data_IF_250326302398
#
_entry.id   IF_250326302398
#
_cell.length_a   1.000
_cell.length_b   1.000
_cell.length_c   1.000
_cell.angle_alpha   90.00
_cell.angle_beta   90.00
_cell.angle_gamma   90.00
#
_symmetry.space_group_name_H-M   'P 1'
#
loop_
_entity.id
_entity.type
_entity.pdbx_description
1 polymer ?
#
# COMPACT_ATOMS: atom_id res chain seq x y z
N UNK A 1 13.78 2.38 15.17
CA UNK A 1 14.39 1.51 14.30
C UNK A 1 14.22 1.95 12.79
N UNK A 2 14.90 2.05 11.88
CA UNK A 2 14.26 2.28 10.37
C UNK A 2 14.44 0.59 10.22
N UNK A 3 13.32 0.35 9.22
CA UNK A 3 12.31 -0.97 8.21
C UNK A 3 13.47 -0.83 7.34
N UNK A 4 13.89 -2.07 7.26
CA UNK A 4 15.08 -2.30 5.86
C UNK A 4 14.17 -3.96 5.75
N UNK A 5 14.90 -4.35 4.47
CA UNK A 5 14.53 -5.73 3.98
C UNK A 5 15.04 -6.85 5.22
N UNK A 6 15.79 -6.53 5.99
CA UNK A 6 16.41 -7.62 6.74
C UNK A 6 15.84 -7.80 8.38
N UNK A 7 14.86 -7.06 8.66
CA UNK A 7 14.10 -6.19 9.45
C UNK A 7 12.45 -6.29 9.90
N UNK A 8 11.71 -5.88 8.65
CA UNK A 8 10.56 -5.34 8.27
C UNK A 8 9.40 -6.28 9.16
N UNK A 9 9.76 -8.07 9.02
CA UNK A 9 8.62 -8.68 9.17
C UNK A 9 8.74 -8.68 10.87
N UNK A 10 9.59 -8.15 11.80
CA UNK A 10 9.26 -7.51 12.81
C UNK A 10 9.17 -6.13 13.50
N UNK A 11 8.57 -5.51 12.26
CA UNK A 11 7.66 -4.48 12.73
C UNK A 11 6.78 -4.27 13.18
N UNK A 12 6.05 -3.52 13.93
CA UNK A 12 4.80 -4.05 14.70
C UNK A 12 3.54 -3.70 13.41
N UNK A 13 3.54 -3.28 12.46
CA UNK A 13 2.44 -3.04 11.70
C UNK A 13 2.41 -4.04 10.49
N UNK A 14 3.44 -5.32 10.76
CA UNK A 14 4.02 -6.00 9.81
C UNK A 14 2.79 -7.39 9.52
N UNK A 15 1.89 -7.78 11.02
CA UNK A 15 0.96 -8.63 10.81
C UNK A 15 -0.37 -8.19 9.73
N UNK A 16 -0.28 -6.63 10.52
CA UNK A 16 -1.78 -5.76 9.69
C UNK A 16 -1.74 -5.40 8.06
N UNK A 17 -0.43 -5.11 7.88
CA UNK A 17 0.06 -5.37 6.64
C UNK A 17 -0.47 -6.79 5.72
N UNK A 18 0.23 -7.64 6.22
CA UNK A 18 0.18 -8.94 5.12
C UNK A 18 -1.71 -9.60 5.69
N UNK A 19 -2.15 -9.44 6.51
CA UNK A 19 -3.55 -9.60 6.36
C UNK A 19 -4.45 -8.93 5.80
N UNK A 20 -4.50 -7.68 5.47
CA UNK A 20 -5.08 -6.58 4.19
C UNK A 20 -4.58 -6.64 2.69
N UNK A 21 -3.18 -7.38 2.59
CA UNK A 21 -3.06 -7.58 1.59
C UNK A 21 -3.91 -9.16 1.25
N UNK A 22 -3.11 -9.76 1.99
CA UNK A 22 -4.22 -11.43 2.00
C UNK A 22 -5.55 -10.75 1.31
N UNK A 23 -6.37 -10.08 2.23
CA UNK A 23 -7.69 -9.99 1.75
C UNK A 23 -8.08 -9.44 0.86
N UNK A 24 -6.90 -8.23 0.25
CA UNK A 24 -7.20 -8.17 -1.63
C UNK A 24 -7.13 -8.84 -2.42
N UNK A 25 -6.31 -9.58 -2.06
CA UNK A 25 -5.84 -10.93 -3.01
C UNK A 25 -7.17 -11.93 -3.20
N UNK A 26 -7.51 -12.17 -2.39
CA UNK A 26 -8.71 -13.08 -2.34
C UNK A 26 -9.97 -12.48 -3.40
N UNK A 27 -9.74 -11.10 -3.69
CA UNK A 27 -10.87 -10.52 -4.47
C UNK A 27 -9.94 -10.00 -5.82
N UNK A 28 -8.52 -9.80 -6.09
CA UNK A 28 -8.08 -9.04 -7.20
C UNK A 28 -6.68 -9.03 -6.95
N UNK A 29 -6.58 -9.15 -8.40
CA UNK A 29 -4.69 -9.36 -8.75
C UNK A 29 -3.94 -8.52 -8.43
N UNK A 30 -4.34 -7.44 -8.02
CA UNK A 30 -3.73 -5.83 -7.81
C UNK A 30 -4.13 -5.88 -6.21
N UNK A 31 -2.86 -4.92 -5.91
CA UNK A 31 -2.87 -4.49 -4.41
C UNK A 31 -1.89 -2.87 -4.66
N UNK A 32 -3.06 -2.27 -4.43
CA UNK A 32 -2.14 -0.67 -4.19
C UNK A 32 -2.02 -0.25 -2.95
N UNK A 33 -1.36 0.21 -2.41
CA UNK A 33 -0.71 1.33 -1.08
C UNK A 33 -2.14 1.81 -0.73
N UNK A 34 -2.96 2.39 -1.17
CA UNK A 34 -3.96 3.18 -0.97
C UNK A 34 -4.69 1.80 -0.27
N UNK A 35 -5.89 0.92 -0.74
CA UNK A 35 -6.04 0.16 -0.88
C UNK A 35 -5.42 -0.71 0.41
N UNK A 36 -3.98 -0.96 0.42
CA UNK A 36 -3.65 -1.46 1.96
C UNK A 36 -3.88 -0.73 3.10
N UNK A 37 -3.54 0.62 2.97
CA UNK A 37 -3.52 1.43 4.03
C UNK A 37 -5.41 1.66 4.64
N UNK A 38 -6.56 1.75 3.59
CA UNK A 38 -7.80 1.52 3.77
C UNK A 38 -8.35 0.18 4.56
N UNK A 39 -7.66 -0.47 4.26
CA UNK A 39 -7.85 -2.15 4.91
C UNK A 39 -7.45 -2.44 6.40
N UNK A 40 -5.99 -1.05 6.24
CA UNK A 40 -5.27 -1.31 8.10
C UNK A 40 -6.37 -0.37 9.02
N UNK A 41 -7.31 0.44 8.34
CA UNK A 41 -7.91 1.59 8.96
C UNK A 41 -7.31 2.85 9.02
N UNK A 42 -6.06 3.04 8.42
CA UNK A 42 -5.47 4.06 8.59
C UNK A 42 -5.51 5.20 7.11
N UNK A 43 -6.87 4.88 6.62
CA UNK A 43 -7.57 5.77 5.64
C UNK A 43 -9.21 5.26 5.44
N UNK A 44 -9.46 6.40 5.78
CA UNK A 44 -11.35 5.92 5.49
C UNK A 44 -11.76 5.79 3.82
N UNK A 45 -12.21 5.30 3.44
CA UNK A 45 -12.64 5.38 1.85
C UNK A 45 -13.27 6.53 1.25
N UNK A 46 -14.25 7.20 2.65
CA UNK A 46 -14.61 8.50 2.47
C UNK A 46 -13.48 9.66 1.98
N UNK A 47 -12.62 9.50 2.81
CA UNK A 47 -11.36 9.98 2.54
C UNK A 47 -10.30 10.19 1.63
N UNK A 48 -10.25 9.18 1.10
CA UNK A 48 -9.76 8.22 -0.39
C UNK A 48 -10.46 8.81 -1.57
N UNK A 49 -11.94 8.78 -1.42
CA UNK A 49 -12.87 9.42 -2.32
C UNK A 49 -13.20 10.90 -2.42
N UNK A 50 -12.72 11.34 -1.63
CA UNK A 50 -12.59 13.32 -1.39
C UNK A 50 -11.12 13.57 -1.78
N UNK A 51 -10.22 12.68 -1.54
CA UNK A 51 -8.88 13.09 -2.13
C UNK A 51 -8.92 12.41 -4.15
N UNK A 52 -9.61 11.78 -4.68
CA UNK A 52 -9.57 11.40 -5.72
C UNK A 52 -10.51 12.46 -6.26
N UNK A 53 -11.40 12.92 -5.69
CA UNK A 53 -12.45 14.00 -6.81
C UNK A 53 -11.18 15.21 -6.58
N UNK A 54 -10.26 15.58 -5.50
CA UNK A 54 -9.60 17.22 -5.50
C UNK A 54 -9.89 17.67 -4.40
N UNK A 55 -10.91 17.03 -3.34
CA UNK A 55 -11.25 17.88 -2.23
C UNK A 55 -10.32 18.10 -1.56
N UNK A 56 -9.41 16.98 -0.90
CA UNK A 56 -8.16 17.31 -0.09
C UNK A 56 -6.59 17.19 -0.90
N UNK A 57 -6.08 17.99 -0.85
CA UNK A 57 -5.26 18.45 -1.57
C UNK A 57 -3.80 17.71 -1.79
N UNK A 58 -4.22 16.94 -1.05
CA UNK A 58 -2.49 15.34 -0.88
C UNK A 58 -3.12 14.45 -0.01
N UNK A 59 -2.85 13.29 0.07
CA UNK A 59 -3.30 12.08 0.46
C UNK A 59 -3.21 11.99 2.35
N UNK A 60 -1.90 12.46 2.48
CA UNK A 60 -1.27 12.47 4.00
C UNK A 60 -2.20 13.00 4.40
N UNK A 61 -2.73 14.29 4.17
CA UNK A 61 -3.62 14.97 5.40
C UNK A 61 -4.92 14.65 5.89
N UNK A 62 -5.11 13.25 5.42
CA UNK A 62 -6.49 12.47 5.80
C UNK A 62 -5.83 11.24 6.09
N UNK A 63 -5.13 11.16 6.36
CA UNK A 63 -4.00 9.80 6.79
C UNK A 63 -4.65 9.49 8.52
N UNK A 64 -4.99 8.71 9.00
CA UNK A 64 -5.07 8.34 10.85
C UNK A 64 -3.43 8.24 10.63
N UNK A 65 -3.15 8.85 11.31
CA UNK A 65 -1.67 8.84 12.41
C UNK A 65 -0.45 10.00 12.07
N UNK A 66 0.55 9.60 11.82
CA UNK A 66 1.53 10.77 11.44
C UNK A 66 2.20 9.93 10.16
N UNK A 67 3.16 11.09 9.66
CA UNK A 67 4.18 10.77 8.20
C UNK A 67 4.58 9.68 8.46
N UNK A 68 5.51 9.34 9.60
CA UNK A 68 6.66 8.63 9.82
C UNK A 68 5.75 6.83 9.76
N UNK A 69 4.98 6.66 10.34
CA UNK A 69 3.96 5.85 10.50
C UNK A 69 3.33 5.61 8.86
N UNK A 70 3.20 6.14 8.06
CA UNK A 70 3.17 5.97 6.81
C UNK A 70 3.76 5.44 6.15
N UNK A 71 4.94 6.57 5.96
CA UNK A 71 6.14 6.57 5.51
C UNK A 71 6.47 4.69 5.41
N UNK A 72 6.12 4.26 7.26
CA UNK A 72 6.89 3.06 7.57
C UNK A 72 5.98 1.80 6.49
N UNK A 73 4.64 2.09 6.71
CA UNK A 73 3.78 1.06 6.59
C UNK A 73 4.10 0.99 4.95
N UNK A 74 4.43 2.22 4.09
CA UNK A 74 5.00 1.72 2.34
C UNK A 74 6.02 1.26 1.98
N UNK A 75 6.81 0.99 2.96
CA UNK A 75 8.11 0.11 3.02
C UNK A 75 7.67 -1.33 3.26
N UNK A 76 6.77 -1.47 3.95
CA UNK A 76 6.64 -2.86 4.69
C UNK A 76 5.91 -3.67 3.15
N UNK A 77 4.87 -2.60 3.38
CA UNK A 77 3.88 -2.96 1.32
C UNK A 77 5.03 -3.72 0.39
N UNK A 78 6.12 -2.79 0.35
CA UNK A 78 7.29 -2.90 -0.97
C UNK A 78 7.73 -3.98 -0.43
N UNK A 79 8.36 -4.01 0.02
CA UNK A 79 9.18 -5.44 0.63
C UNK A 79 8.21 -6.71 1.12
N UNK A 80 6.98 -6.77 1.35
CA UNK A 80 6.06 -7.88 1.32
C UNK A 80 5.43 -8.66 -0.33
N UNK A 81 5.38 -7.39 -1.08
CA UNK A 81 4.92 -7.90 -1.96
C UNK A 81 6.19 -8.16 -2.83
N UNK A 82 6.93 -7.77 -2.47
CA UNK A 82 8.18 -8.37 -2.91
C UNK A 82 9.10 -9.96 -2.87
N UNK A 83 8.39 -10.24 -1.45
CA UNK A 83 8.58 -11.74 -1.24
C UNK A 83 7.78 -12.33 -1.84
N UNK A 84 6.12 -11.54 -2.24
CA UNK A 84 5.62 -12.29 -3.26
C UNK A 84 5.95 -12.50 -4.39
N UNK A 85 6.54 -11.86 -4.58
CA UNK A 85 7.08 -11.82 -6.48
C UNK A 85 6.13 -11.23 -6.88
N UNK A 86 5.65 -9.79 -6.57
CA UNK A 86 4.27 -9.41 -7.36
C UNK A 86 5.45 -8.36 -8.22
N UNK A 87 4.92 -7.88 -9.66
CA UNK A 87 5.56 -7.14 -10.61
C UNK A 87 5.12 -5.80 -9.84
N UNK A 88 6.17 -4.79 -9.62
CA UNK A 88 5.66 -3.18 -9.20
C UNK A 88 5.03 -2.88 -10.85
N UNK A 89 4.08 -1.84 -10.68
CA UNK A 89 3.31 -1.17 -11.89
C UNK A 89 3.20 0.43 -11.42
N UNK A 90 3.87 1.42 -11.86
CA UNK A 90 3.40 2.91 -11.63
C UNK A 90 2.21 3.51 -12.26
N UNK A 91 1.16 3.89 -11.35
CA UNK A 91 -0.02 3.76 -11.93
C UNK A 91 -0.13 5.39 -11.66
N UNK A 92 -0.89 6.48 -12.94
CA UNK A 92 -0.53 7.82 -12.54
C UNK A 92 -2.21 8.13 -12.12
N UNK A 93 -2.14 8.84 -11.10
CA UNK A 93 -3.37 9.70 -10.72
C UNK A 93 -3.70 10.57 -10.68
N UNK A 94 -5.32 11.06 -11.43
CA UNK A 94 -5.55 11.88 -12.21
C UNK A 94 -6.81 12.39 -11.20
N UNK A 95 -7.01 13.10 -10.84
CA UNK A 95 -8.75 13.83 -10.45
C UNK A 95 -9.96 13.38 -11.11
N UNK A 96 -10.60 12.57 -10.45
CA UNK A 96 -11.98 12.28 -11.43
C UNK A 96 -13.21 13.01 -10.81
N UNK A 97 -14.07 13.19 -11.95
CA UNK A 97 -15.15 13.89 -11.79
C UNK A 97 -14.76 15.09 -12.97
N UNK A 98 -15.91 16.23 -12.95
CA UNK A 98 -16.13 17.22 -13.87
C UNK A 98 -15.27 18.46 -13.45
N UNK A 99 -14.76 19.18 -14.73
CA UNK A 99 -13.61 20.36 -14.77
C UNK A 99 -12.14 19.85 -15.41
N UNK A 100 -11.49 20.71 -14.85
CA UNK A 100 -10.01 20.57 -15.46
C UNK A 100 -9.39 19.32 -14.73
N UNK A 101 -8.60 18.54 -15.37
CA UNK A 101 -7.95 17.11 -14.44
C UNK A 101 -5.83 17.57 -14.53
N UNK A 102 -6.49 17.37 -13.20
CA UNK A 102 -4.84 17.80 -12.59
C UNK A 102 -4.27 16.12 -11.84
N UNK A 103 -2.94 16.20 -11.74
CA UNK A 103 -2.33 15.48 -10.90
C UNK A 103 -2.57 15.86 -9.67
N UNK A 104 -2.84 14.23 -9.32
CA UNK A 104 -3.45 14.17 -7.52
C UNK A 104 -1.53 13.80 -6.51
N UNK A 105 -1.73 14.27 -5.71
CA UNK A 105 -0.26 14.28 -4.96
C UNK A 105 -0.50 13.64 -3.49
N UNK A 106 0.22 12.46 -2.95
CA UNK A 106 0.00 11.68 -2.05
C UNK A 106 0.37 12.38 -0.79
N UNK A 107 1.42 13.05 -0.89
CA UNK A 107 2.54 13.79 0.04
C UNK A 107 2.72 15.38 0.20
N UNK A 108 2.38 15.84 1.35
CA UNK A 108 2.90 17.19 1.52
C UNK A 108 4.03 17.97 0.43
N UNK A 109 4.86 17.42 0.78
CA UNK A 109 6.43 17.66 0.64
C UNK A 109 6.37 17.24 -1.37
N UNK A 110 5.33 16.53 -1.68
CA UNK A 110 5.14 15.94 -3.64
C UNK A 110 7.17 15.57 -3.21
N UNK A 111 7.87 14.79 -2.37
CA UNK A 111 9.15 14.37 -2.81
C UNK A 111 9.10 12.82 -3.50
N UNK A 112 9.54 12.80 -5.01
CA UNK A 112 9.17 11.84 -6.00
C UNK A 112 9.31 10.75 -5.58
N UNK A 113 10.46 9.99 -4.54
CA UNK A 113 10.15 8.93 -4.46
C UNK A 113 9.03 8.13 -2.98
N UNK A 114 8.40 9.32 -2.39
CA UNK A 114 7.17 9.47 -1.63
C UNK A 114 5.83 8.82 -2.72
N UNK A 115 6.09 9.68 -3.81
CA UNK A 115 5.14 9.83 -4.49
C UNK A 115 4.92 8.41 -5.57
N UNK A 116 6.06 8.26 -6.12
CA UNK A 116 6.27 6.61 -6.58
C UNK A 116 6.23 5.58 -5.47
N UNK A 117 6.31 5.88 -4.18
CA UNK A 117 5.56 4.45 -3.55
C UNK A 117 4.60 4.65 -3.16
N UNK A 118 3.10 5.64 -2.90
CA UNK A 118 2.65 5.44 -3.33
C UNK A 118 1.57 5.16 -4.41
N UNK A 119 2.41 5.39 -5.30
CA UNK A 119 2.17 5.08 -7.05
C UNK A 119 2.09 3.73 -7.60
N UNK A 120 3.08 2.92 -7.08
CA UNK A 120 3.57 1.74 -7.10
C UNK A 120 2.62 0.79 -6.53
N UNK A 121 1.73 0.46 -8.24
CA UNK A 121 0.40 -0.80 -7.64
C UNK A 121 1.23 -2.17 -7.66
N UNK A 122 1.11 -3.51 -7.02
CA UNK A 122 1.93 -4.74 -6.98
C UNK A 122 0.56 -5.55 -7.55
N UNK A 123 1.15 -6.30 -8.76
CA UNK A 123 0.56 -7.03 -9.98
C UNK A 123 0.73 -8.53 -9.65
N UNK A 124 -0.47 -9.40 -9.33
CA UNK A 124 0.17 -11.01 -9.70
C UNK A 124 0.82 -11.04 -10.54
N UNK A 125 2.51 -11.83 -10.81
CA UNK A 125 3.16 -11.81 -11.84
C UNK A 125 3.03 -13.44 -12.07
N UNK A 126 2.85 -14.41 -10.99
CA UNK A 126 2.59 -15.77 -11.45
C UNK A 126 1.90 -16.22 -10.21
N UNK A 127 0.32 -17.03 -10.54
CA UNK A 127 -0.61 -16.96 -9.05
C UNK A 127 0.08 -18.62 -8.84
N UNK A 128 0.68 -19.41 -9.36
CA UNK A 128 1.13 -20.69 -8.91
C UNK A 128 2.34 -20.08 -7.62
N UNK A 129 3.10 -19.10 -8.02
CA UNK A 129 4.03 -18.56 -6.87
C UNK A 129 3.70 -17.84 -5.39
N UNK A 130 2.31 -17.04 -6.18
CA UNK A 130 1.69 -16.23 -5.13
C UNK A 130 1.17 -17.74 -4.25
N UNK A 131 0.75 -18.61 -4.66
CA UNK A 131 -0.06 -19.21 -3.79
C UNK A 131 1.12 -20.39 -2.47
N UNK A 132 2.13 -20.59 -3.33
CA UNK A 132 3.59 -21.18 -2.73
C UNK A 132 4.20 -20.49 -1.20
N UNK A 133 4.17 -18.96 -1.99
CA UNK A 133 5.02 -18.22 -1.08
C UNK A 133 3.56 -17.50 0.06
N UNK A 134 2.30 -17.72 -0.06
CA UNK A 134 1.14 -17.27 1.24
C UNK A 134 1.27 -18.49 1.79
N UNK A 135 1.43 -20.00 1.46
CA UNK A 135 1.31 -21.04 2.04
C UNK A 135 2.50 -21.27 3.07
N UNK A 136 3.64 -20.73 2.26
CA UNK A 136 4.52 -21.03 3.47
C UNK A 136 4.65 -19.49 4.40
N UNK A 137 4.05 -18.55 3.70
CA UNK A 137 4.22 -17.50 5.33
C UNK A 137 2.93 -17.89 6.39
N UNK A 138 1.89 -18.60 5.53
CA UNK A 138 0.60 -19.32 6.85
C UNK A 138 1.45 -20.25 7.82
N UNK A 139 2.17 -21.24 7.30
CA UNK A 139 2.73 -21.91 8.15
C UNK A 139 3.58 -21.42 9.11
N UNK A 140 4.74 -20.06 8.77
CA UNK A 140 4.88 -19.69 9.94
C UNK A 140 4.69 -19.15 11.06
N UNK A 141 3.57 -18.71 11.03
CA UNK A 141 2.45 -18.00 11.52
C UNK A 141 1.61 -18.81 12.03
N UNK A 142 1.48 -19.82 11.86
CA UNK A 142 0.50 -21.28 13.03
C UNK A 142 1.65 -21.29 14.09
N UNK A 143 2.86 -21.47 13.76
CA UNK A 143 3.94 -21.80 14.82
C UNK A 143 4.27 -21.52 15.57
N UNK A 144 3.73 -20.32 15.84
CA UNK A 144 4.19 -19.19 16.81
C UNK A 144 2.79 -18.93 17.59
#
# INVERSE_FOLDING_TARGET
MKTTVSNYKNDKYYPRVVKAVKELLSHSEVVAPADVIIRMGNLSKQNYDSWKKGQVSYLEKVFEGNLSKANRILQIIKFHAHDLNMKPSHTVYKKTGKGAKHLLKFSKSGNPKLETSYSTHYLVNSPKKLDAELNNFLKLVQTK
#
